data_IF_114368482934
#
_entry.id   IF_114368482934
#
_cell.length_a   1.000
_cell.length_b   1.000
_cell.length_c   1.000
_cell.angle_alpha   90.00
_cell.angle_beta   90.00
_cell.angle_gamma   90.00
#
_symmetry.space_group_name_H-M   'P 1'
#
loop_
_entity.id
_entity.type
_entity.pdbx_description
1 polymer ?
#
# COMPACT_ATOMS: atom_id res chain seq x y z
N UNK A 1 44.90 -19.04 -21.18
CA UNK A 1 44.13 -18.49 -20.35
C UNK A 1 42.52 -18.82 -20.53
N UNK A 2 42.02 -19.43 -19.29
CA UNK A 2 41.04 -20.17 -18.64
C UNK A 2 39.92 -18.82 -17.89
N UNK A 3 39.04 -18.65 -18.39
CA UNK A 3 37.86 -17.26 -18.06
C UNK A 3 37.22 -18.38 -17.50
N UNK A 4 36.85 -18.34 -16.20
CA UNK A 4 36.03 -18.95 -15.16
C UNK A 4 34.91 -18.30 -15.05
N UNK A 5 33.62 -18.52 -15.44
CA UNK A 5 32.44 -17.83 -15.10
C UNK A 5 31.26 -18.28 -14.27
N UNK A 6 31.37 -17.89 -12.90
CA UNK A 6 31.07 -17.89 -11.46
C UNK A 6 29.46 -17.49 -12.01
N UNK A 7 28.48 -18.04 -12.50
CA UNK A 7 27.30 -18.17 -12.37
C UNK A 7 26.58 -18.55 -11.00
N UNK A 8 25.85 -17.45 -10.39
CA UNK A 8 25.25 -17.65 -9.04
C UNK A 8 24.02 -18.00 -9.08
N UNK A 9 22.95 -19.35 -9.02
CA UNK A 9 22.23 -19.41 -9.20
C UNK A 9 21.77 -18.97 -7.97
N UNK A 10 20.20 -18.42 -8.37
CA UNK A 10 19.47 -17.51 -7.24
C UNK A 10 18.38 -18.94 -7.58
N UNK A 11 18.68 -19.16 -6.08
CA UNK A 11 17.22 -20.77 -5.65
C UNK A 11 16.32 -19.87 -5.02
N UNK A 12 15.04 -20.33 -6.01
CA UNK A 12 13.57 -19.70 -5.60
C UNK A 12 13.18 -21.41 -4.50
N UNK A 13 13.15 -20.80 -3.48
CA UNK A 13 12.31 -21.55 -1.94
C UNK A 13 11.26 -21.21 -1.86
N UNK A 14 10.46 -21.92 -2.26
CA UNK A 14 8.81 -21.77 -1.82
C UNK A 14 8.79 -22.48 -0.45
N UNK A 15 8.89 -21.91 0.42
CA UNK A 15 8.73 -22.56 1.73
C UNK A 15 7.34 -21.89 2.92
N UNK A 16 6.56 -22.31 2.46
CA UNK A 16 5.11 -22.64 3.22
C UNK A 16 5.26 -22.72 4.61
N UNK A 17 5.34 -22.19 5.94
CA UNK A 17 4.30 -23.04 7.05
C UNK A 17 4.75 -21.82 7.90
N UNK A 18 3.70 -21.08 8.56
CA UNK A 18 3.11 -20.43 9.41
C UNK A 18 4.77 -20.04 10.28
N UNK A 19 5.07 -18.92 10.79
CA UNK A 19 5.63 -18.11 11.61
C UNK A 19 6.31 -16.64 11.33
N UNK A 20 6.44 -15.55 11.84
CA UNK A 20 6.46 -14.57 11.84
C UNK A 20 7.59 -13.89 10.91
N UNK A 21 7.57 -13.68 9.57
CA UNK A 21 8.66 -13.03 8.82
C UNK A 21 8.93 -11.97 9.42
N UNK A 22 10.01 -11.65 10.41
CA UNK A 22 11.08 -10.52 10.29
C UNK A 22 11.84 -10.33 9.01
N UNK A 23 11.51 -9.52 8.12
CA UNK A 23 12.10 -9.46 6.77
C UNK A 23 12.78 -8.37 7.13
N UNK A 24 13.95 -8.48 8.19
CA UNK A 24 14.74 -7.11 7.92
C UNK A 24 15.25 -6.77 6.71
N UNK A 25 14.62 -6.25 5.86
CA UNK A 25 15.59 -5.87 4.52
C UNK A 25 16.34 -4.61 4.89
N UNK A 26 17.45 -4.90 5.76
CA UNK A 26 18.28 -3.68 5.09
C UNK A 26 19.06 -3.53 4.01
N UNK A 27 18.33 -2.55 3.18
CA UNK A 27 19.34 -2.33 2.16
C UNK A 27 19.44 -0.53 2.73
N UNK A 28 20.52 -0.19 2.72
CA UNK A 28 21.43 0.99 2.90
C UNK A 28 21.14 1.51 1.93
N UNK A 29 20.49 3.18 1.96
CA UNK A 29 20.51 4.20 1.10
C UNK A 29 20.06 5.11 1.76
N UNK A 30 20.66 6.31 2.71
CA UNK A 30 19.93 7.15 3.21
C UNK A 30 19.26 8.63 2.96
N UNK A 31 18.68 8.50 4.03
CA UNK A 31 17.43 9.60 4.02
C UNK A 31 16.28 9.73 4.92
N UNK A 32 16.23 9.88 5.63
CA UNK A 32 14.81 9.92 6.77
C UNK A 32 13.59 9.40 6.15
N UNK A 33 13.52 8.44 6.31
CA UNK A 33 12.24 7.86 6.57
C UNK A 33 12.07 6.58 7.59
N UNK A 34 12.52 6.95 8.94
CA UNK A 34 12.59 6.44 10.47
C UNK A 34 11.23 5.88 10.77
N UNK A 35 10.27 5.95 10.13
CA UNK A 35 8.81 6.33 10.94
C UNK A 35 8.04 4.83 10.38
N UNK A 36 7.71 4.46 9.95
CA UNK A 36 7.24 3.33 9.43
C UNK A 36 7.89 1.78 9.75
N UNK A 37 9.47 2.04 9.46
CA UNK A 37 9.72 0.81 10.51
C UNK A 37 9.81 0.62 11.71
N UNK A 38 9.90 1.72 12.41
CA UNK A 38 9.32 1.68 14.13
C UNK A 38 8.16 1.54 14.23
N UNK A 39 7.05 1.57 13.23
CA UNK A 39 5.29 1.32 13.96
C UNK A 39 5.52 0.00 13.65
N UNK A 40 6.32 -0.78 12.52
CA UNK A 40 6.43 -2.24 12.57
C UNK A 40 6.76 -2.79 13.59
N UNK A 41 8.27 -2.22 13.86
CA UNK A 41 8.51 -2.67 15.63
C UNK A 41 8.13 -3.23 16.78
N UNK A 42 7.04 -2.15 16.96
CA UNK A 42 5.97 -1.81 18.05
C UNK A 42 4.81 -2.67 18.19
N UNK A 43 4.42 -2.70 16.95
CA UNK A 43 3.27 -3.95 16.47
C UNK A 43 3.71 -5.30 16.76
N UNK A 44 4.52 -5.64 16.13
CA UNK A 44 5.45 -7.22 16.52
C UNK A 44 5.62 -7.32 17.68
N UNK A 45 6.33 -6.55 18.60
CA UNK A 45 6.63 -6.34 19.86
C UNK A 45 5.32 -6.64 21.03
N UNK A 46 4.10 -6.54 20.49
CA UNK A 46 3.10 -6.50 21.56
C UNK A 46 2.65 -7.53 21.69
N UNK A 47 2.69 -8.58 21.10
CA UNK A 47 2.38 -10.20 21.26
C UNK A 47 0.96 -10.48 21.68
N UNK A 48 0.04 -9.26 21.07
CA UNK A 48 -1.28 -9.27 20.58
C UNK A 48 -1.28 -9.37 19.03
N UNK A 49 -1.66 -9.86 18.29
CA UNK A 49 -2.13 -10.41 17.26
C UNK A 49 -2.68 -8.45 16.98
N UNK A 50 -1.57 -8.34 15.80
CA UNK A 50 -2.25 -7.36 15.24
C UNK A 50 -3.67 -7.12 14.74
N UNK A 51 -4.27 -6.00 15.31
CA UNK A 51 -6.09 -5.69 14.68
C UNK A 51 -5.68 -5.53 13.69
N UNK A 52 -6.92 -6.18 12.74
CA UNK A 52 -6.64 -5.75 10.88
C UNK A 52 -6.77 -5.17 10.83
N UNK A 53 -7.52 -3.69 11.33
CA UNK A 53 -7.34 -2.48 11.53
C UNK A 53 -6.10 -1.82 11.08
N UNK A 54 -5.10 -2.09 12.20
CA UNK A 54 -4.04 -1.94 12.50
C UNK A 54 -3.15 -2.00 10.37
N UNK A 55 -3.34 -2.94 10.14
CA UNK A 55 -3.04 -3.19 8.87
C UNK A 55 -3.71 -2.14 7.42
N UNK A 56 -4.81 -1.38 7.86
CA UNK A 56 -5.36 -0.48 7.21
C UNK A 56 -4.63 0.65 7.64
N UNK A 57 -4.30 0.86 8.68
CA UNK A 57 -4.05 1.91 8.91
C UNK A 57 -2.36 2.45 8.12
N UNK A 58 -1.70 1.17 8.24
CA UNK A 58 -0.56 0.75 7.52
C UNK A 58 -0.55 1.52 6.00
N UNK A 59 -1.92 0.82 5.57
CA UNK A 59 -1.67 0.57 3.78
C UNK A 59 -2.03 2.28 4.08
N UNK A 60 -2.60 3.21 4.49
CA UNK A 60 -3.22 4.53 4.50
C UNK A 60 -2.40 5.47 4.60
N UNK A 61 -0.98 5.00 5.35
CA UNK A 61 0.38 5.66 5.42
C UNK A 61 1.21 5.29 4.29
N UNK A 62 0.93 4.23 3.99
CA UNK A 62 2.20 3.74 2.21
C UNK A 62 1.68 4.16 1.54
N UNK A 63 0.16 4.22 1.47
CA UNK A 63 -0.59 5.30 -0.28
C UNK A 63 0.27 7.10 0.02
N UNK A 64 0.10 7.74 1.58
CA UNK A 64 0.92 8.89 0.90
C UNK A 64 2.28 9.03 0.92
N UNK A 65 2.79 7.97 1.72
CA UNK A 65 4.77 7.86 1.51
C UNK A 65 4.75 7.69 -0.05
N UNK A 66 3.68 6.81 -0.80
CA UNK A 66 4.02 6.58 -2.49
C UNK A 66 3.69 7.92 -2.88
N UNK A 67 2.90 9.04 -2.25
CA UNK A 67 2.21 10.31 -3.02
C UNK A 67 3.65 11.06 -2.72
N UNK A 68 3.38 11.07 -1.29
CA UNK A 68 5.37 12.46 -1.43
C UNK A 68 6.34 12.09 -1.97
N UNK A 69 6.58 10.13 -2.12
CA UNK A 69 7.92 10.16 -3.32
C UNK A 69 7.53 10.53 -4.43
N UNK A 70 6.25 10.48 -5.16
CA UNK A 70 6.20 10.91 -6.47
C UNK A 70 6.24 12.75 -6.54
N UNK A 71 5.51 12.68 -5.34
CA UNK A 71 5.72 14.80 -5.50
C UNK A 71 6.76 15.47 -4.97
N UNK A 72 7.28 14.52 -4.47
CA UNK A 72 9.11 15.29 -4.47
C UNK A 72 9.98 15.06 -4.93
N UNK A 73 10.01 14.35 -6.55
CA UNK A 73 10.87 14.26 -7.54
C UNK A 73 11.46 15.92 -7.95
N UNK A 74 12.29 16.04 -7.79
CA UNK A 74 12.90 17.30 -8.46
C UNK A 74 13.03 17.64 -9.93
N UNK A 75 12.29 18.16 -10.62
CA UNK A 75 12.14 17.74 -12.17
C UNK A 75 13.21 19.30 -12.76
N UNK A 76 13.76 19.83 -12.39
CA UNK A 76 14.51 21.09 -12.60
C UNK A 76 15.77 20.98 -13.41
N UNK A 77 16.23 19.29 -13.37
CA UNK A 77 17.14 19.02 -13.95
C UNK A 77 17.10 18.19 -15.20
N UNK A 78 15.50 17.83 -15.06
CA UNK A 78 15.15 16.42 -15.80
C UNK A 78 14.83 17.07 -17.73
N UNK A 79 14.77 16.34 -18.47
CA UNK A 79 14.44 16.71 -19.53
C UNK A 79 14.36 15.52 -20.57
N UNK A 80 14.00 15.67 -21.53
CA UNK A 80 13.55 14.37 -22.34
C UNK A 80 12.34 13.55 -22.28
N UNK A 81 12.72 12.51 -22.02
CA UNK A 81 11.84 11.54 -22.24
C UNK A 81 11.53 10.95 -20.47
N UNK A 82 12.54 11.85 -19.53
CA UNK A 82 12.83 11.45 -18.17
C UNK A 82 11.48 12.54 -17.84
N UNK A 83 11.60 14.02 -17.89
CA UNK A 83 10.47 14.90 -17.85
C UNK A 83 9.04 13.87 -18.24
N UNK A 84 9.51 13.76 -19.54
CA UNK A 84 7.78 13.65 -20.03
C UNK A 84 7.17 12.09 -18.92
N UNK A 85 7.97 11.40 -18.32
CA UNK A 85 7.82 10.19 -17.46
C UNK A 85 7.04 10.70 -16.20
N UNK A 86 7.82 11.72 -15.55
CA UNK A 86 7.25 12.32 -14.51
C UNK A 86 6.29 13.31 -14.38
N UNK A 87 6.33 13.83 -15.22
CA UNK A 87 4.65 14.81 -16.11
C UNK A 87 3.79 13.19 -15.68
N UNK A 88 3.69 12.39 -16.53
CA UNK A 88 2.98 11.26 -16.48
C UNK A 88 2.26 11.07 -15.42
N UNK A 89 3.65 10.83 -14.48
CA UNK A 89 3.32 10.12 -13.13
C UNK A 89 3.13 10.95 -12.08
N UNK A 90 3.00 12.35 -12.36
CA UNK A 90 2.12 13.33 -11.23
C UNK A 90 0.58 13.35 -11.78
N UNK A 91 -0.20 12.79 -12.32
CA UNK A 91 -1.61 11.87 -12.05
C UNK A 91 -1.86 11.19 -11.18
N UNK A 92 -0.75 10.27 -10.64
CA UNK A 92 -0.91 9.07 -10.00
C UNK A 92 -1.37 9.52 -8.32
N UNK A 93 -0.52 10.77 -7.72
CA UNK A 93 -0.90 11.19 -6.86
C UNK A 93 -2.64 11.38 -6.54
N UNK A 94 -3.18 12.12 -7.39
CA UNK A 94 -4.69 11.97 -7.23
C UNK A 94 -5.42 10.96 -7.14
N UNK A 95 -4.55 9.70 -7.63
CA UNK A 95 -5.65 8.48 -7.48
C UNK A 95 -4.90 7.79 -6.41
N UNK A 96 -3.67 8.22 -5.53
CA UNK A 96 -3.21 7.92 -4.50
C UNK A 96 -4.56 8.58 -2.96
N UNK A 97 -4.50 9.50 -3.45
CA UNK A 97 -5.53 10.02 -2.44
C UNK A 97 -7.18 9.65 -2.31
N UNK A 98 -7.44 9.24 -3.09
CA UNK A 98 -8.52 8.56 -3.55
C UNK A 98 -8.62 7.23 -2.74
N UNK A 99 -7.52 6.08 -2.96
CA UNK A 99 -7.48 5.40 -2.23
C UNK A 99 -7.20 5.48 -0.60
N UNK A 100 -6.44 6.50 -0.19
CA UNK A 100 -6.23 7.11 1.15
C UNK A 100 -7.49 7.46 2.11
N UNK A 101 -8.56 8.03 0.74
CA UNK A 101 -9.95 8.50 1.31
C UNK A 101 -10.88 7.48 1.80
N UNK A 102 -10.55 5.82 1.00
CA UNK A 102 -11.36 4.62 1.02
C UNK A 102 -10.72 4.25 2.03
N UNK A 103 -9.12 3.78 2.41
CA UNK A 103 -8.62 3.27 4.07
C UNK A 103 -9.81 3.92 4.59
N UNK A 104 -8.57 5.30 5.46
CA UNK A 104 -8.90 6.30 6.76
C UNK A 104 -10.46 6.58 6.65
N UNK A 105 -10.92 7.62 6.14
CA UNK A 105 -12.08 7.89 5.83
C UNK A 105 -13.63 6.96 5.81
N UNK A 106 -13.27 5.99 5.46
CA UNK A 106 -14.23 5.22 4.86
C UNK A 106 -14.31 3.82 5.13
N UNK A 107 -13.48 3.04 5.39
CA UNK A 107 -12.83 1.69 5.51
C UNK A 107 -12.61 1.17 7.39
N UNK A 108 -11.87 2.39 7.69
CA UNK A 108 -11.85 2.34 8.73
C UNK A 108 -12.79 2.58 9.74
N UNK A 109 -13.55 3.54 9.72
CA UNK A 109 -14.65 3.95 10.60
C UNK A 109 -16.31 2.93 10.46
N UNK A 110 -15.97 2.25 9.32
CA UNK A 110 -16.91 1.28 8.97
C UNK A 110 -16.57 0.17 9.50
N UNK A 111 -15.68 -0.43 9.45
CA UNK A 111 -15.16 -1.23 10.31
C UNK A 111 -15.10 -1.20 11.70
N UNK A 112 -14.68 -0.34 12.07
CA UNK A 112 -14.83 0.45 13.61
C UNK A 112 -16.36 -0.08 14.38
N UNK A 113 -17.41 0.43 13.70
CA UNK A 113 -18.71 0.34 13.48
C UNK A 113 -19.63 -1.02 13.91
N UNK A 114 -19.00 -1.83 12.63
CA UNK A 114 -19.23 -3.21 12.59
C UNK A 114 -18.67 -3.95 13.88
N UNK A 115 -17.36 -4.05 14.12
CA UNK A 115 -16.74 -4.63 15.60
C UNK A 115 -17.41 -4.09 16.16
N UNK A 116 -17.81 -2.54 16.57
CA UNK A 116 -18.24 -2.17 17.84
C UNK A 116 -19.45 -3.13 18.19
N UNK A 117 -20.65 -3.19 17.31
CA UNK A 117 -21.83 -3.58 17.44
C UNK A 117 -22.00 -5.34 16.87
N UNK A 118 -21.08 -5.85 17.14
CA UNK A 118 -20.74 -7.13 16.92
C UNK A 118 -20.93 -8.06 18.08
N UNK A 119 -20.96 -7.80 19.30
CA UNK A 119 -20.35 -8.14 20.73
C UNK A 119 -19.42 -9.16 20.32
N UNK A 120 -19.78 -10.50 21.11
CA UNK A 120 -19.05 -11.85 21.04
C UNK A 120 -18.74 -12.14 19.91
N UNK A 121 -19.47 -11.85 18.42
CA UNK A 121 -19.13 -12.45 17.15
C UNK A 121 -17.81 -11.66 16.29
N UNK A 122 -17.75 -10.19 17.81
CA UNK A 122 -16.05 -9.45 16.41
C UNK A 122 -15.08 -9.95 16.23
N UNK A 123 -14.36 -10.67 16.87
CA UNK A 123 -13.26 -12.10 16.66
C UNK A 123 -13.63 -12.74 15.36
N UNK A 124 -14.75 -13.55 15.21
CA UNK A 124 -14.87 -14.27 14.18
C UNK A 124 -15.35 -13.11 12.80
N UNK A 125 -16.10 -12.28 13.15
CA UNK A 125 -15.86 -11.01 11.87
C UNK A 125 -15.13 -10.84 11.14
N UNK A 126 -13.89 -10.17 12.36
CA UNK A 126 -12.70 -10.07 11.97
C UNK A 126 -12.23 -11.19 11.05
N UNK A 127 -11.67 -11.94 11.46
CA UNK A 127 -10.48 -13.15 10.93
C UNK A 127 -11.32 -13.74 9.80
N UNK A 128 -12.63 -14.26 9.48
CA UNK A 128 -13.17 -14.46 8.35
C UNK A 128 -13.51 -13.32 7.31
N UNK A 129 -13.72 -12.15 7.81
CA UNK A 129 -14.15 -11.19 6.22
C UNK A 129 -13.43 -9.87 6.82
N UNK A 130 -13.04 -9.31 7.53
CA UNK A 130 -12.23 -7.82 7.71
C UNK A 130 -10.91 -8.60 7.69
N UNK A 131 -10.00 -9.37 8.60
CA UNK A 131 -8.26 -8.91 8.09
C UNK A 131 -8.13 -9.85 6.51
N UNK A 132 -8.73 -10.98 6.09
CA UNK A 132 -8.32 -11.13 4.28
C UNK A 132 -8.38 -9.68 3.58
N UNK A 133 -9.12 -9.05 3.94
CA UNK A 133 -9.50 -7.48 3.34
C UNK A 133 -8.21 -6.64 3.65
N UNK A 134 -7.78 -6.53 4.89
CA UNK A 134 -6.88 -5.70 5.49
C UNK A 134 -6.18 -6.03 4.35
N UNK A 135 -5.40 -7.12 4.51
CA UNK A 135 -4.19 -8.00 4.34
C UNK A 135 -3.91 -7.67 2.86
N UNK A 136 -4.93 -7.43 2.09
CA UNK A 136 -5.57 -7.25 0.70
C UNK A 136 -4.58 -5.46 0.63
N UNK A 137 -5.25 -4.79 1.26
CA UNK A 137 -5.04 -3.46 1.10
C UNK A 137 -3.30 -3.09 2.02
N UNK A 138 -2.83 -3.86 2.77
CA UNK A 138 -1.49 -4.18 3.34
C UNK A 138 -0.91 -4.14 2.23
N UNK A 139 -1.14 -5.30 1.37
CA UNK A 139 -0.04 -6.00 0.13
C UNK A 139 0.00 -4.99 -1.03
N UNK A 140 -1.56 -4.39 -1.67
CA UNK A 140 -1.70 -3.13 -2.27
C UNK A 140 -0.81 -1.90 -2.23
N UNK A 141 -0.83 -1.21 -1.24
CA UNK A 141 -0.18 -0.48 -0.67
C UNK A 141 1.29 -0.70 -0.73
N UNK A 142 2.13 -1.91 0.31
CA UNK A 142 3.46 -2.09 0.12
C UNK A 142 3.58 -2.57 -1.64
N UNK A 143 3.49 -3.00 -2.59
CA UNK A 143 3.34 -2.95 -3.44
C UNK A 143 3.58 -1.40 -4.63
N UNK A 144 2.36 -0.84 -4.17
CA UNK A 144 2.55 0.44 -4.56
C UNK A 144 3.70 1.35 -3.82
N UNK A 145 4.31 1.64 -2.58
CA UNK A 145 5.20 1.93 -2.39
C UNK A 145 6.74 1.81 -3.16
N UNK A 146 6.71 -0.09 -3.29
CA UNK A 146 7.74 0.20 -3.94
C UNK A 146 8.19 -0.17 -5.02
N UNK A 147 6.92 0.16 -5.64
CA UNK A 147 6.69 0.58 -7.38
C UNK A 147 7.03 2.02 -7.76
N UNK A 148 6.69 3.30 -6.90
CA UNK A 148 6.71 4.70 -6.58
C UNK A 148 8.49 4.95 -6.24
N UNK A 149 9.12 3.94 -4.83
CA UNK A 149 10.03 4.23 -4.91
C UNK A 149 11.40 3.49 -6.04
N UNK A 150 10.90 2.54 -6.58
CA UNK A 150 11.47 2.09 -8.07
C UNK A 150 11.43 3.00 -9.27
N UNK A 151 10.72 3.81 -9.11
CA UNK A 151 10.34 5.27 -10.33
C UNK A 151 11.24 5.86 -9.67
N UNK A 152 11.11 6.79 -8.64
CA UNK A 152 12.78 7.89 -8.19
C UNK A 152 13.68 7.20 -8.41
N UNK A 153 14.26 6.24 -7.91
CA UNK A 153 15.64 5.37 -8.07
C UNK A 153 15.81 6.12 -9.54
N UNK A 154 15.25 5.67 -10.37
CA UNK A 154 15.35 5.41 -11.75
C UNK A 154 14.98 6.75 -12.58
N UNK A 155 14.67 7.74 -11.77
CA UNK A 155 14.74 9.11 -12.61
C UNK A 155 16.25 9.73 -12.05
N UNK A 156 16.55 9.15 -10.40
CA UNK A 156 17.47 9.73 -9.81
C UNK A 156 19.16 8.77 -11.22
N UNK A 157 18.70 7.77 -10.78
CA UNK A 157 19.85 6.92 -11.77
C UNK A 157 19.78 7.39 -13.50
N UNK A 158 18.63 8.61 -14.06
CA UNK A 158 19.04 8.75 -15.38
C UNK A 158 18.45 7.57 -16.34
N UNK A 159 17.62 6.44 -15.71
CA UNK A 159 17.51 5.50 -16.51
C UNK A 159 15.76 5.72 -16.59
N UNK A 160 15.98 5.83 -18.35
CA UNK A 160 14.42 5.80 -18.94
C UNK A 160 13.96 4.39 -18.87
N UNK A 161 14.60 3.80 -19.35
CA UNK A 161 13.70 1.95 -19.43
C UNK A 161 13.28 1.33 -17.53
N UNK A 162 14.17 1.98 -16.59
CA UNK A 162 13.62 1.87 -15.07
C UNK A 162 12.66 2.93 -14.83
N UNK A 163 12.63 3.48 -15.31
CA UNK A 163 11.57 4.84 -14.76
C UNK A 163 9.93 4.00 -15.85
N UNK A 164 9.83 3.47 -16.89
CA UNK A 164 8.86 3.59 -17.77
C UNK A 164 8.87 1.82 -16.93
N UNK A 165 9.20 1.30 -16.50
CA UNK A 165 8.91 -0.29 -15.88
C UNK A 165 8.46 0.13 -14.51
N UNK A 166 8.80 0.98 -13.95
CA UNK A 166 8.37 1.49 -12.75
C UNK A 166 7.05 1.93 -12.83
N UNK A 167 6.64 3.47 -13.62
CA UNK A 167 5.70 3.33 -14.34
C UNK A 167 4.19 2.03 -14.57
N UNK A 168 4.65 1.42 -15.40
CA UNK A 168 4.02 0.34 -15.48
C UNK A 168 3.29 -0.82 -14.56
N UNK A 169 4.65 -1.15 -13.37
CA UNK A 169 4.23 -1.38 -12.01
C UNK A 169 3.54 -0.92 -11.29
N UNK A 170 3.03 0.52 -11.17
CA UNK A 170 2.28 1.58 -10.43
C UNK A 170 1.14 1.02 -11.07
N UNK A 171 0.73 1.08 -12.45
CA UNK A 171 -0.54 0.90 -13.09
C UNK A 171 -0.82 -0.69 -13.07
N UNK A 172 0.11 -1.58 -13.04
CA UNK A 172 -0.23 -3.23 -12.77
C UNK A 172 -1.09 -3.11 -11.04
N UNK A 173 -0.02 -2.54 -10.65
CA UNK A 173 -0.47 -2.65 -8.66
C UNK A 173 -2.08 -2.20 -8.50
N UNK A 174 -2.46 -0.95 -9.69
CA UNK A 174 -3.63 -0.01 -9.34
C UNK A 174 -4.61 -0.81 -9.53
N UNK A 175 -4.54 -1.73 -11.23
CA UNK A 175 -5.71 -2.77 -11.59
C UNK A 175 -5.74 -3.93 -10.90
N UNK A 176 -4.37 -4.55 -10.71
CA UNK A 176 -4.75 -5.98 -10.25
C UNK A 176 -4.97 -6.20 -8.88
N UNK A 177 -4.90 -5.09 -7.93
CA UNK A 177 -4.19 -5.12 -6.54
C UNK A 177 -5.46 -4.11 -5.78
N UNK A 178 -5.51 -2.82 -5.91
CA UNK A 178 -5.77 -1.65 -5.45
C UNK A 178 -7.45 -1.77 -5.27
N UNK A 179 -7.54 -1.96 -6.83
CA UNK A 179 -9.11 -1.36 -7.43
C UNK A 179 -9.95 -3.25 -7.08
N UNK A 180 -9.55 -3.82 -6.77
CA UNK A 180 -10.04 -5.11 -6.82
C UNK A 180 -10.26 -5.23 -5.13
N UNK A 181 -8.89 -4.73 -4.04
CA UNK A 181 -9.38 -4.29 -2.71
C UNK A 181 -10.65 -3.22 -2.32
N UNK A 182 -10.16 -2.37 -3.12
CA UNK A 182 -11.48 -0.82 -3.53
C UNK A 182 -13.28 -1.92 -3.57
N UNK A 183 -13.37 -2.26 -4.67
CA UNK A 183 -14.49 -3.27 -4.83
C UNK A 183 -14.95 -4.28 -3.60
N UNK A 184 -14.15 -5.15 -3.53
CA UNK A 184 -14.28 -5.60 -2.21
C UNK A 184 -14.96 -5.38 -0.61
N UNK A 185 -13.94 -3.82 -0.81
CA UNK A 185 -14.69 -3.33 0.53
C UNK A 185 -15.87 -2.53 0.73
N UNK A 186 -16.40 -2.31 -0.30
CA UNK A 186 -17.87 -1.47 -0.60
C UNK A 186 -18.82 -2.35 0.35
N UNK A 187 -18.99 -3.44 0.44
CA UNK A 187 -19.91 -4.15 1.19
C UNK A 187 -20.08 -4.34 2.82
N UNK A 188 -18.85 -3.75 3.18
CA UNK A 188 -18.14 -3.22 4.43
C UNK A 188 -18.57 -2.00 4.62
N UNK A 189 -17.94 -0.86 3.59
CA UNK A 189 -18.28 0.24 3.97
C UNK A 189 -20.06 0.20 4.09
N UNK A 190 -20.50 -0.26 3.35
CA UNK A 190 -22.43 0.08 3.07
C UNK A 190 -23.23 -0.89 4.63
N UNK A 191 -22.66 -1.98 4.98
CA UNK A 191 -22.74 -2.21 6.37
C UNK A 191 -22.54 -1.12 7.80
N UNK A 192 -21.25 -0.84 7.10
CA UNK A 192 -20.79 -0.17 8.76
C UNK A 192 -21.61 0.88 8.38
N UNK A 193 -21.98 1.71 7.45
CA UNK A 193 -22.58 3.23 7.30
C UNK A 193 -24.02 2.63 8.22
N UNK A 194 -24.49 1.74 8.02
CA UNK A 194 -25.66 1.32 8.74
C UNK A 194 -26.06 1.13 10.15
N UNK A 195 -24.96 1.32 11.19
CA UNK A 195 -24.20 1.62 11.85
C UNK A 195 -23.90 2.83 12.76
N UNK A 196 -23.60 3.64 11.53
CA UNK A 196 -23.04 5.06 11.84
C UNK A 196 -24.51 6.04 11.50
N UNK A 197 -25.43 6.63 12.56
CA UNK A 197 -25.98 7.51 12.53
C UNK A 197 -25.71 8.80 12.25
N UNK A 198 -24.68 8.84 12.10
CA UNK A 198 -23.72 10.39 11.35
C UNK A 198 -23.81 10.27 9.90
N UNK A 199 -23.79 8.81 9.50
CA UNK A 199 -23.87 9.03 7.88
C UNK A 199 -25.08 8.98 6.71
N UNK A 200 -25.36 10.32 6.32
CA UNK A 200 -26.55 10.02 5.45
C UNK A 200 -26.52 9.16 4.10
N UNK A 201 -27.35 8.50 4.01
CA UNK A 201 -27.37 7.77 2.43
C UNK A 201 -27.04 8.97 1.46
N UNK A 202 -27.07 10.14 1.48
CA UNK A 202 -26.21 10.91 0.07
C UNK A 202 -24.79 11.08 0.12
N UNK A 203 -24.23 10.65 0.83
CA UNK A 203 -22.70 10.67 1.28
C UNK A 203 -22.21 9.40 0.58
N UNK A 204 -23.15 7.87 1.10
CA UNK A 204 -22.08 7.13 0.48
C UNK A 204 -22.10 7.16 -1.39
N UNK A 205 -22.91 7.68 -2.03
CA UNK A 205 -22.70 7.52 -3.35
C UNK A 205 -22.03 8.93 -4.23
N UNK A 206 -21.48 9.54 -3.32
CA UNK A 206 -20.50 11.07 -3.63
C UNK A 206 -19.04 10.27 -3.97
N UNK A 207 -19.64 9.55 -4.91
CA UNK A 207 -18.03 9.48 -5.81
C UNK A 207 -17.29 10.39 -7.07
N UNK A 208 -17.42 11.53 -6.78
CA UNK A 208 -16.77 12.44 -7.60
C UNK A 208 -15.13 12.11 -7.98
N UNK A 209 -15.56 11.70 -9.36
CA UNK A 209 -13.60 11.65 -9.86
C UNK A 209 -13.10 12.45 -10.69
#
# INVERSE_FOLDING_TARGET
MQMSGDIRRFGVGAGLIGGAVAVALTVGLGGAHAGAADQLAGVAAAGGGADSTDLLIMAGANFLDAKDVITGIDTSELSGTLLSAVESAQRIPSILDTFVFMVDDRLVPAESAILAHSGSMSSLIDQLFLAPLNQQWADASESMLNATNAFESAIEDGSVPGAVSASFQMLGVTFSETIPAAIASMPIVWIGSLFDDAVTTADLFDFSF
#
